data_IF_693541564812
#
_entry.id   IF_693541564812
#
_cell.length_a   1.000
_cell.length_b   1.000
_cell.length_c   1.000
_cell.angle_alpha   90.00
_cell.angle_beta   90.00
_cell.angle_gamma   90.00
#
_symmetry.space_group_name_H-M   'P 1'
#
loop_
_entity.id
_entity.type
_entity.pdbx_description
1 polymer ?
#
# COMPACT_ATOMS: atom_id res chain seq x y z
N UNK A 1 -1.59 -15.49 24.03
CA UNK A 1 -1.51 -15.34 22.65
C UNK A 1 -1.09 -16.36 22.45
N UNK A 2 -1.77 -16.97 21.16
CA UNK A 2 -0.91 -18.81 20.41
C UNK A 2 -0.51 -17.95 19.04
N UNK A 3 0.67 -17.98 18.86
CA UNK A 3 0.90 -17.73 17.25
C UNK A 3 0.78 -19.27 16.73
N UNK A 4 0.03 -19.09 15.38
CA UNK A 4 -0.53 -20.61 14.67
C UNK A 4 0.84 -20.56 13.90
N UNK A 5 1.38 -21.94 13.70
CA UNK A 5 2.40 -22.91 13.42
C UNK A 5 2.53 -22.15 12.08
N UNK A 6 3.70 -22.11 11.76
CA UNK A 6 4.09 -21.53 10.20
C UNK A 6 3.87 -22.48 8.95
N UNK A 7 2.98 -22.71 7.96
CA UNK A 7 2.84 -23.87 7.16
C UNK A 7 3.31 -23.39 6.03
N UNK A 8 4.14 -24.96 5.16
CA UNK A 8 5.19 -24.59 4.05
C UNK A 8 4.11 -24.37 2.90
N UNK A 9 3.04 -23.50 2.92
CA UNK A 9 2.27 -23.07 2.17
C UNK A 9 3.27 -21.56 1.49
N UNK A 10 3.84 -22.04 0.16
CA UNK A 10 3.97 -20.66 -0.91
C UNK A 10 3.02 -19.24 -0.39
N UNK A 11 4.05 -17.95 -0.20
CA UNK A 11 3.04 -16.93 -0.23
C UNK A 11 2.11 -16.91 -1.41
N UNK A 12 2.18 -17.31 -2.59
CA UNK A 12 1.49 -17.40 -4.04
C UNK A 12 0.27 -17.96 -3.21
N UNK A 13 0.01 -18.49 -2.41
CA UNK A 13 -0.91 -19.42 -2.30
C UNK A 13 -2.31 -19.11 -0.89
N UNK A 14 -1.03 -18.10 0.02
CA UNK A 14 -2.07 -17.72 0.56
C UNK A 14 -2.58 -16.28 0.67
N UNK A 15 -1.73 -15.47 -0.29
CA UNK A 15 -1.47 -13.78 -0.51
C UNK A 15 -3.00 -13.67 -1.08
N UNK A 16 -3.60 -14.13 -1.94
CA UNK A 16 -5.05 -13.89 -2.55
C UNK A 16 -5.82 -14.39 -1.30
N UNK A 17 -5.79 -15.20 -0.89
CA UNK A 17 -6.98 -15.61 0.70
C UNK A 17 -7.15 -14.45 1.41
N UNK A 18 -5.45 -13.75 1.65
CA UNK A 18 -5.84 -12.22 2.46
C UNK A 18 -6.04 -10.96 1.63
N UNK A 19 -5.92 -11.31 0.59
CA UNK A 19 -5.99 -10.20 0.08
C UNK A 19 -7.59 -10.05 -0.50
N UNK A 20 -8.50 -10.90 -0.69
CA UNK A 20 -9.92 -11.27 -0.34
C UNK A 20 -10.54 -10.98 0.99
N UNK A 21 -9.97 -11.18 1.72
CA UNK A 21 -10.54 -10.64 2.97
C UNK A 21 -10.45 -9.45 3.57
N UNK A 22 -8.80 -8.43 3.12
CA UNK A 22 -9.00 -7.15 2.88
C UNK A 22 -10.38 -6.48 2.36
N UNK A 23 -10.40 -7.59 1.41
CA UNK A 23 -11.68 -6.51 0.54
C UNK A 23 -13.03 -7.06 1.14
N UNK A 24 -12.77 -8.03 1.68
CA UNK A 24 -14.32 -8.04 1.73
C UNK A 24 -14.52 -7.44 2.97
N UNK A 25 -13.59 -7.35 4.25
CA UNK A 25 -13.52 -6.52 5.21
C UNK A 25 -13.73 -5.21 5.17
N UNK A 26 -13.41 -4.10 4.36
CA UNK A 26 -12.52 -2.81 3.93
C UNK A 26 -11.66 -2.87 5.14
N UNK A 27 -10.34 -3.84 5.30
CA UNK A 27 -9.58 -3.56 6.21
C UNK A 27 -8.06 -2.10 5.61
N UNK A 28 -8.37 -1.68 5.07
CA UNK A 28 -7.65 -0.63 4.17
C UNK A 28 -8.77 1.19 4.78
N UNK A 29 -9.68 1.13 4.27
CA UNK A 29 -10.71 1.60 4.91
C UNK A 29 -10.78 1.95 6.28
N UNK A 30 -11.21 1.04 6.97
CA UNK A 30 -11.16 0.64 8.73
C UNK A 30 -10.16 1.17 9.01
N UNK A 31 -8.52 0.68 8.65
CA UNK A 31 -7.06 1.50 8.95
C UNK A 31 -6.96 2.88 9.35
N UNK A 32 -7.41 3.45 7.94
CA UNK A 32 -7.73 5.22 8.03
C UNK A 32 -8.47 5.27 8.92
N UNK A 33 -10.35 4.90 9.15
CA UNK A 33 -11.21 5.54 9.61
C UNK A 33 -10.70 5.00 11.63
N UNK A 34 -10.43 4.51 11.93
CA UNK A 34 -10.30 3.89 13.17
C UNK A 34 -8.93 5.23 13.55
N UNK A 35 -8.55 6.01 12.93
CA UNK A 35 -7.78 6.52 13.71
C UNK A 35 -7.74 8.14 13.43
N UNK A 36 -7.24 8.65 14.34
CA UNK A 36 -7.94 9.86 14.68
C UNK A 36 -7.12 11.35 13.85
N UNK A 37 -8.09 11.79 13.19
CA UNK A 37 -7.13 13.00 11.88
C UNK A 37 -6.33 14.00 12.57
N UNK A 38 -6.56 14.17 13.85
CA UNK A 38 -5.53 15.04 14.57
C UNK A 38 -4.14 14.58 14.68
N UNK A 39 -3.92 13.38 14.48
CA UNK A 39 -2.50 12.55 14.48
C UNK A 39 -2.33 11.96 12.89
N UNK A 40 -2.49 12.50 12.17
CA UNK A 40 -2.10 12.44 10.95
C UNK A 40 -0.18 12.17 10.18
N UNK A 41 0.19 11.37 9.61
CA UNK A 41 1.56 11.17 8.94
C UNK A 41 1.08 11.00 7.57
N UNK A 42 1.74 12.38 7.23
CA UNK A 42 0.94 13.02 6.16
C UNK A 42 1.85 12.10 4.75
N UNK A 43 1.28 11.59 3.96
CA UNK A 43 1.85 10.42 2.38
C UNK A 43 0.89 11.00 1.20
N UNK A 44 2.12 11.32 0.51
CA UNK A 44 1.74 11.93 -0.93
C UNK A 44 2.34 11.08 -2.17
N UNK A 45 2.23 10.45 -2.98
CA UNK A 45 2.33 9.63 -3.53
C UNK A 45 2.53 9.92 -5.09
N UNK A 46 3.89 10.28 -5.69
CA UNK A 46 3.62 9.96 -7.16
C UNK A 46 3.91 8.92 -8.12
N UNK A 47 2.31 8.12 -7.79
CA UNK A 47 2.70 6.81 -9.30
C UNK A 47 3.21 7.29 -10.38
N UNK A 48 4.02 5.89 -10.84
CA UNK A 48 4.66 5.73 -12.48
C UNK A 48 4.21 6.39 -13.19
N UNK A 49 5.25 7.07 -14.17
CA UNK A 49 4.71 7.41 -15.25
C UNK A 49 3.80 6.41 -16.17
N UNK A 50 2.61 7.37 -16.43
CA UNK A 50 1.21 6.49 -17.53
C UNK A 50 2.24 5.08 -18.69
N UNK A 51 3.65 5.31 -18.97
CA UNK A 51 4.00 4.16 -20.02
C UNK A 51 4.89 3.44 -19.41
N UNK A 52 4.83 2.55 -20.45
CA UNK A 52 5.55 1.33 -20.40
C UNK A 52 5.40 -0.10 -18.91
N UNK A 53 5.43 -0.97 -18.99
CA UNK A 53 5.49 -2.32 -17.85
C UNK A 53 6.31 -2.02 -16.66
N UNK A 54 5.77 -2.05 -15.40
CA UNK A 54 6.04 -2.45 -14.27
C UNK A 54 8.08 -2.97 -14.83
N UNK A 55 8.79 -2.08 -13.89
CA UNK A 55 9.66 -3.11 -13.59
C UNK A 55 10.37 -2.83 -12.24
N UNK A 56 11.11 -4.13 -12.00
CA UNK A 56 11.88 -4.21 -10.14
C UNK A 56 12.12 -2.62 -9.57
N UNK A 57 12.61 -1.72 -10.34
CA UNK A 57 12.70 -0.53 -9.54
C UNK A 57 11.41 0.27 -9.08
N UNK A 58 10.61 0.11 -9.92
CA UNK A 58 8.91 -0.21 -9.60
C UNK A 58 8.51 -0.40 -8.49
N UNK A 59 8.94 -2.00 -8.68
CA UNK A 59 8.63 -2.81 -7.54
C UNK A 59 8.99 -2.62 -5.79
N UNK A 60 10.63 -2.34 -6.06
CA UNK A 60 11.64 -1.72 -4.94
C UNK A 60 10.92 -0.65 -4.31
N UNK A 61 10.54 0.60 -4.89
CA UNK A 61 10.65 2.24 -4.31
C UNK A 61 9.10 2.12 -3.75
N UNK A 62 7.45 1.48 -4.76
CA UNK A 62 6.80 0.99 -4.01
C UNK A 62 6.65 0.11 -2.74
N UNK A 63 7.65 -0.51 -2.50
CA UNK A 63 7.39 -1.75 -1.66
C UNK A 63 8.24 -0.79 -0.19
N UNK A 64 9.37 0.08 -0.37
CA UNK A 64 9.32 1.06 0.76
C UNK A 64 8.46 1.94 1.00
N UNK A 65 7.81 2.77 -0.19
CA UNK A 65 6.48 3.63 0.22
C UNK A 65 5.43 2.56 1.62
N UNK A 66 5.05 1.50 0.97
CA UNK A 66 4.14 0.70 1.60
C UNK A 66 4.41 0.38 3.21
N UNK A 67 5.89 0.03 3.20
CA UNK A 67 6.47 -0.36 4.33
C UNK A 67 6.32 0.87 5.22
N UNK A 68 6.61 2.08 4.91
CA UNK A 68 6.72 3.47 5.54
C UNK A 68 5.16 3.51 6.04
N UNK A 69 3.74 3.66 5.26
CA UNK A 69 2.77 3.79 5.41
C UNK A 69 1.85 2.93 6.69
N UNK A 70 2.75 1.63 6.32
CA UNK A 70 1.74 0.31 7.18
C UNK A 70 2.76 0.81 8.70
N UNK A 71 4.07 0.74 8.60
CA UNK A 71 4.78 1.50 9.86
C UNK A 71 4.34 2.46 10.96
N UNK A 72 3.63 3.83 10.35
CA UNK A 72 2.76 5.04 10.47
C UNK A 72 1.76 4.44 10.91
N UNK A 73 0.94 3.91 10.30
CA UNK A 73 -0.41 3.28 10.24
C UNK A 73 -0.36 2.62 11.86
N UNK A 74 0.48 1.42 11.47
CA UNK A 74 0.59 0.24 13.07
C UNK A 74 0.92 0.96 14.98
N UNK A 75 1.51 2.22 14.27
CA UNK A 75 1.95 3.14 15.61
C UNK A 75 0.86 3.80 16.07
N UNK A 76 -0.73 3.58 14.86
CA UNK A 76 -1.87 4.77 15.33
C UNK A 76 -1.94 6.04 14.73
N UNK A 77 -1.18 6.22 13.56
CA UNK A 77 -1.13 7.27 13.06
C UNK A 77 -1.73 7.18 11.59
N UNK A 78 -2.94 7.98 11.54
CA UNK A 78 -4.06 8.18 10.31
C UNK A 78 -3.14 8.30 9.30
N UNK A 79 -2.97 7.33 7.98
CA UNK A 79 -2.13 7.22 7.17
C UNK A 79 -3.43 7.53 5.89
N UNK A 80 -3.48 8.76 5.42
CA UNK A 80 -3.98 8.73 3.83
C UNK A 80 -3.14 8.66 2.73
N UNK A 81 -3.29 7.70 1.74
CA UNK A 81 -2.75 7.69 0.82
C UNK A 81 -3.05 8.61 -0.83
N UNK A 82 -2.45 9.58 -0.82
CA UNK A 82 -2.89 10.60 -1.85
C UNK A 82 -2.07 10.61 -3.18
N UNK A 83 -2.32 10.87 -4.41
CA UNK A 83 -1.75 10.90 -5.25
C UNK A 83 -1.44 11.70 -6.15
N UNK A 84 -0.91 12.08 -6.67
CA UNK A 84 -0.73 13.25 -7.64
C UNK A 84 -0.05 12.48 -8.96
N UNK A 85 -0.89 12.47 -10.27
CA UNK A 85 -0.50 12.12 -11.30
C UNK A 85 0.53 13.01 -11.91
N UNK A 86 1.77 12.22 -13.00
CA UNK A 86 2.49 12.86 -13.48
C UNK A 86 2.02 12.65 -14.73
N UNK A 87 1.39 13.59 -15.65
CA UNK A 87 0.66 13.58 -16.83
C UNK A 87 1.53 14.05 -17.79
N UNK A 88 2.30 15.41 -17.75
CA UNK A 88 2.41 16.13 -18.82
C UNK A 88 4.43 15.67 -19.10
N UNK A 89 4.45 14.99 -19.72
CA UNK A 89 5.97 14.58 -19.94
C UNK A 89 5.53 14.09 -21.47
N UNK A 90 6.85 13.71 -22.14
CA UNK A 90 7.11 13.30 -23.71
C UNK A 90 6.70 12.00 -23.95
N UNK A 91 6.94 11.13 -22.91
CA UNK A 91 6.54 9.40 -23.22
C UNK A 91 4.98 9.75 -22.76
N UNK A 92 4.25 10.30 -21.62
CA UNK A 92 2.78 9.97 -21.80
C UNK A 92 2.13 11.10 -22.38
N UNK A 93 2.60 12.25 -23.52
CA UNK A 93 1.44 12.63 -24.48
C UNK A 93 1.61 11.72 -25.48
N UNK A 94 2.93 10.70 -25.87
CA UNK A 94 3.19 10.10 -27.04
C UNK A 94 2.04 9.00 -27.27
#
# INVERSE_FOLDING_TARGET
>A
MKFKANTRRRALEYEKEWAKTWEKEKTFEASVEQRSADNQWVFYDGPPFLTGTPHHGHLLVSTVKDVMGRFHTMKGQRVERRWGWDCHGLPAEV
#
